data_IF_953879957284
#
_entry.id   IF_953879957284
#
_cell.length_a   1.000
_cell.length_b   1.000
_cell.length_c   1.000
_cell.angle_alpha   90.00
_cell.angle_beta   90.00
_cell.angle_gamma   90.00
#
_symmetry.space_group_name_H-M   'P 1'
#
loop_
_entity.id
_entity.type
_entity.pdbx_description
1 polymer ?
#
# COMPACT_ATOMS: atom_id res chain seq x y z
N UNK A 1 -13.98 -8.40 22.27
CA UNK A 1 -12.36 -8.32 21.32
C UNK A 1 -12.58 -9.35 20.09
N UNK A 2 -13.03 -9.02 18.70
CA UNK A 2 -12.82 -9.86 17.64
C UNK A 2 -11.97 -9.31 16.79
N UNK A 3 -11.27 -10.35 16.68
CA UNK A 3 -9.98 -10.30 16.13
C UNK A 3 -10.04 -9.74 14.78
N UNK A 4 -8.57 -9.04 14.48
CA UNK A 4 -8.45 -8.28 12.84
C UNK A 4 -8.24 -9.50 11.89
N UNK A 5 -9.60 -9.34 11.09
CA UNK A 5 -10.26 -9.95 10.14
C UNK A 5 -8.78 -10.06 9.34
N UNK A 6 -8.54 -11.34 8.83
CA UNK A 6 -7.13 -11.23 8.12
C UNK A 6 -7.41 -10.92 6.43
N UNK A 7 -6.89 -9.94 6.40
CA UNK A 7 -7.40 -9.17 4.44
C UNK A 7 -7.26 -10.00 3.81
N UNK A 8 -8.04 -10.44 3.15
CA UNK A 8 -7.81 -11.08 1.61
C UNK A 8 -7.19 -10.80 0.85
N UNK A 9 -5.70 -11.45 0.63
CA UNK A 9 -5.27 -11.00 -0.59
C UNK A 9 -5.67 -10.77 -1.88
N UNK A 10 -6.95 -11.77 -2.34
CA UNK A 10 -7.90 -11.32 -3.44
C UNK A 10 -8.08 -10.43 -3.71
N UNK A 11 -8.86 -9.76 -2.74
CA UNK A 11 -9.82 -8.74 -2.27
C UNK A 11 -8.65 -6.82 -2.44
N UNK A 12 -7.60 -7.55 -1.89
CA UNK A 12 -6.76 -6.21 -1.82
C UNK A 12 -6.35 -6.39 -3.04
N UNK A 13 -5.75 -7.36 -3.89
CA UNK A 13 -5.08 -7.28 -5.34
C UNK A 13 -6.32 -6.71 -6.53
N UNK A 14 -7.70 -7.38 -6.48
CA UNK A 14 -9.19 -6.23 -6.99
C UNK A 14 -9.27 -4.84 -6.76
N UNK A 15 -8.59 -4.32 -5.43
CA UNK A 15 -8.82 -2.95 -5.52
C UNK A 15 -7.97 -2.17 -5.89
N UNK A 16 -6.25 -2.88 -5.90
CA UNK A 16 -5.47 -2.02 -6.42
C UNK A 16 -5.79 -1.96 -7.85
N UNK A 17 -6.06 -2.99 -8.98
CA UNK A 17 -6.67 -2.83 -9.89
C UNK A 17 -7.53 -1.75 -10.74
N UNK A 18 -9.08 -1.72 -9.54
CA UNK A 18 -9.95 -0.78 -9.31
C UNK A 18 -9.36 0.43 -9.32
N UNK A 19 -8.75 0.60 -8.72
CA UNK A 19 -7.60 2.50 -8.91
C UNK A 19 -7.24 2.44 -9.78
N UNK A 20 -6.03 1.56 -9.80
CA UNK A 20 -5.26 1.70 -11.07
C UNK A 20 -6.20 2.04 -12.27
N UNK A 21 -7.28 1.82 -12.45
CA UNK A 21 -8.52 1.73 -13.54
C UNK A 21 -9.20 3.17 -13.31
N UNK A 22 -9.51 3.44 -12.10
CA UNK A 22 -10.20 4.81 -11.66
C UNK A 22 -9.16 6.14 -12.32
N UNK A 23 -7.93 5.22 -11.27
CA UNK A 23 -7.17 6.67 -12.12
C UNK A 23 -6.45 7.25 -13.17
N UNK A 24 -6.59 6.03 -14.11
CA UNK A 24 -5.99 6.07 -15.47
C UNK A 24 -7.22 6.78 -16.33
N UNK A 25 -8.78 6.50 -15.61
CA UNK A 25 -9.26 7.55 -16.54
C UNK A 25 -9.70 8.74 -16.39
N UNK A 26 -9.40 9.35 -14.72
CA UNK A 26 -9.31 10.52 -14.58
C UNK A 26 -8.51 11.19 -15.32
N UNK A 27 -7.27 10.50 -15.61
CA UNK A 27 -5.93 11.14 -16.08
C UNK A 27 -6.31 11.75 -17.49
N UNK A 28 -6.85 10.50 -18.16
CA UNK A 28 -7.58 10.69 -19.61
C UNK A 28 -8.29 11.61 -19.70
N UNK A 29 -9.56 11.95 -18.83
CA UNK A 29 -10.73 13.08 -18.95
C UNK A 29 -9.80 14.55 -18.80
N UNK A 30 -8.99 14.08 -17.62
CA UNK A 30 -8.44 15.32 -17.36
C UNK A 30 -7.62 16.01 -19.09
N UNK A 31 -7.16 15.12 -19.46
CA UNK A 31 -5.97 15.55 -20.41
C UNK A 31 -7.18 15.63 -21.63
N UNK A 32 -7.91 15.31 -21.99
CA UNK A 32 -9.53 15.86 -22.87
C UNK A 32 -9.92 17.04 -22.68
N UNK A 33 -9.98 17.33 -21.05
CA UNK A 33 -10.37 18.43 -20.95
C UNK A 33 -9.79 19.77 -20.96
N UNK A 34 -7.90 19.20 -20.92
CA UNK A 34 -7.07 20.12 -20.98
C UNK A 34 -7.00 20.83 -22.22
N UNK A 35 -6.86 19.32 -23.65
CA UNK A 35 -6.93 19.86 -24.74
C UNK A 35 -8.57 20.72 -25.35
N UNK A 36 -9.36 20.60 -24.55
CA UNK A 36 -10.44 21.41 -25.17
C UNK A 36 -10.20 22.75 -24.35
N UNK A 37 -9.43 23.39 -23.20
CA UNK A 37 -9.40 24.57 -22.53
C UNK A 37 -8.05 24.77 -23.40
N UNK A 38 -7.47 24.30 -24.13
CA UNK A 38 -5.82 25.16 -24.71
C UNK A 38 -6.46 25.50 -26.10
N UNK A 39 -7.66 24.76 -26.87
CA UNK A 39 -8.14 25.23 -28.04
C UNK A 39 -9.47 26.39 -27.60
N UNK A 40 -9.67 26.33 -26.69
CA UNK A 40 -10.90 27.75 -26.12
C UNK A 40 -9.73 29.14 -25.47
N UNK A 41 -8.75 28.72 -24.91
CA UNK A 41 -7.89 29.82 -24.92
C UNK A 41 -7.32 30.29 -25.98
N UNK A 42 -6.49 29.61 -27.00
CA UNK A 42 -6.28 30.52 -28.43
C UNK A 42 -7.04 30.90 -28.98
N UNK A 43 -8.63 30.63 -28.85
CA UNK A 43 -9.36 31.38 -29.36
C UNK A 43 -9.73 32.81 -29.09
N UNK A 44 -9.50 33.04 -27.67
CA UNK A 44 -10.00 33.89 -26.94
C UNK A 44 -8.62 34.86 -27.14
N UNK A 45 -7.42 34.03 -27.20
CA UNK A 45 -6.05 34.80 -27.56
C UNK A 45 -5.68 35.55 -28.84
N UNK A 46 -6.81 35.02 -30.14
CA UNK A 46 -7.28 35.64 -31.35
C UNK A 46 -7.72 36.46 -31.68
N UNK A 47 -8.48 36.64 -30.42
CA UNK A 47 -9.74 37.78 -30.37
C UNK A 47 -9.18 39.20 -29.91
N UNK A 48 -8.42 39.06 -28.45
CA UNK A 48 -8.02 39.82 -27.40
C UNK A 48 -6.27 40.04 -27.68
N UNK A 49 -5.89 41.08 -28.99
CA UNK A 49 -4.46 40.67 -28.72
C UNK A 49 -3.94 42.36 -28.33
N UNK A 50 -4.92 42.92 -27.46
CA UNK A 50 -3.95 43.83 -26.27
C UNK A 50 -2.82 43.29 -25.35
N UNK A 51 -2.51 44.15 -24.51
CA UNK A 51 -0.92 43.86 -23.83
C UNK A 51 -2.00 43.01 -22.36
N UNK A 52 -3.35 43.29 -22.00
CA UNK A 52 -3.77 42.48 -21.38
C UNK A 52 -4.63 41.19 -21.63
N UNK A 53 -4.69 41.32 -22.54
CA UNK A 53 -4.91 40.09 -23.64
C UNK A 53 -3.40 39.01 -23.23
N UNK A 54 -2.81 39.48 -23.61
CA UNK A 54 -1.51 38.85 -23.87
C UNK A 54 -0.86 38.26 -21.80
N UNK A 55 -0.89 39.17 -21.40
CA UNK A 55 -0.77 38.68 -19.63
C UNK A 55 -1.87 37.71 -19.13
N UNK A 56 -3.33 37.67 -19.55
CA UNK A 56 -3.84 36.63 -19.77
C UNK A 56 -3.71 35.31 -20.09
N UNK A 57 -3.35 35.60 -21.19
CA UNK A 57 -2.63 33.86 -22.31
C UNK A 57 -1.51 33.19 -21.12
N UNK A 58 -0.55 34.06 -20.65
CA UNK A 58 0.63 33.71 -19.97
C UNK A 58 0.06 32.94 -18.92
N UNK A 59 -0.76 33.70 -18.26
CA UNK A 59 -1.48 32.77 -16.86
C UNK A 59 -2.10 32.00 -17.03
N UNK A 60 -3.32 31.93 -18.03
CA UNK A 60 -3.64 30.66 -18.36
C UNK A 60 -2.83 29.43 -18.98
N UNK A 61 -1.61 29.82 -19.55
CA UNK A 61 -0.69 28.82 -19.77
C UNK A 61 0.15 27.97 -18.65
N UNK A 62 0.65 29.01 -17.62
CA UNK A 62 0.76 28.73 -16.53
C UNK A 62 -0.24 27.60 -15.88
N UNK A 63 -1.76 27.95 -15.29
CA UNK A 63 -2.25 27.11 -14.97
C UNK A 63 -2.08 25.60 -15.63
N UNK A 64 -2.26 25.85 -17.18
CA UNK A 64 -2.46 24.57 -17.67
C UNK A 64 -1.22 23.66 -17.84
N UNK A 65 -0.33 24.03 -17.81
CA UNK A 65 1.26 23.37 -17.33
C UNK A 65 1.15 22.53 -16.06
N UNK A 66 0.65 23.13 -15.11
CA UNK A 66 0.65 22.77 -13.37
C UNK A 66 -1.14 21.66 -13.86
N UNK A 67 -1.58 21.55 -14.45
CA UNK A 67 -2.81 20.56 -14.07
C UNK A 67 -1.95 19.68 -15.59
N UNK A 68 -1.76 19.72 -16.68
CA UNK A 68 -0.57 19.08 -17.36
C UNK A 68 -0.06 18.03 -16.05
N UNK A 69 0.78 18.33 -15.27
CA UNK A 69 1.60 17.74 -14.79
C UNK A 69 0.76 16.90 -13.61
N UNK A 70 -0.01 17.64 -13.14
CA UNK A 70 -1.49 16.70 -12.40
C UNK A 70 -1.92 15.51 -13.15
N UNK A 71 -2.41 15.77 -14.54
CA UNK A 71 -2.58 14.60 -15.22
C UNK A 71 -1.10 13.81 -15.55
N UNK A 72 -0.25 13.90 -15.49
CA UNK A 72 0.91 12.88 -16.09
C UNK A 72 1.07 12.37 -14.50
N UNK A 73 1.57 12.87 -13.03
CA UNK A 73 1.15 12.00 -11.98
C UNK A 73 0.29 11.69 -11.78
N UNK A 74 -1.06 11.41 -12.22
CA UNK A 74 -2.32 10.43 -11.79
C UNK A 74 -2.19 9.18 -12.70
N UNK A 75 -1.37 10.13 -13.98
CA UNK A 75 -1.45 8.30 -14.70
C UNK A 75 -0.16 7.41 -14.25
N UNK A 76 0.85 7.91 -13.85
CA UNK A 76 2.34 7.47 -13.35
C UNK A 76 1.53 6.71 -11.63
N UNK A 77 0.96 7.06 -11.22
CA UNK A 77 0.25 6.56 -10.09
C UNK A 77 -0.77 5.29 -10.66
N UNK A 78 -1.43 5.97 -11.68
CA UNK A 78 -2.20 4.49 -12.34
C UNK A 78 -1.38 3.29 -12.41
N UNK A 79 -0.41 3.47 -13.37
CA UNK A 79 0.76 2.78 -13.96
C UNK A 79 1.57 2.10 -12.42
N UNK A 80 1.56 2.82 -11.20
CA UNK A 80 2.35 1.94 -10.33
C UNK A 80 1.06 1.31 -9.49
N UNK A 81 0.35 1.49 -9.39
CA UNK A 81 -0.66 0.80 -8.91
C UNK A 81 -1.25 -0.30 -9.66
N UNK A 82 -1.10 -0.32 -10.91
CA UNK A 82 -1.53 -1.42 -11.74
C UNK A 82 -0.23 -2.35 -11.56
N UNK A 83 1.11 -1.87 -11.68
CA UNK A 83 1.92 -2.75 -11.49
C UNK A 83 1.81 -3.66 -9.73
N UNK A 84 1.71 -2.84 -8.81
CA UNK A 84 1.50 -3.54 -7.23
C UNK A 84 0.39 -4.60 -7.71
N UNK A 85 -0.74 -4.33 -8.07
CA UNK A 85 -2.21 -5.46 -8.47
C UNK A 85 -1.11 -6.53 -8.73
N UNK A 86 -0.49 -6.54 -9.94
CA UNK A 86 0.55 -7.54 -10.60
C UNK A 86 1.33 -8.46 -9.56
N UNK A 87 2.35 -7.65 -8.73
CA UNK A 87 3.13 -8.18 -7.77
C UNK A 87 2.05 -8.72 -6.60
N UNK A 88 0.84 -8.24 -6.68
CA UNK A 88 0.04 -9.05 -5.53
C UNK A 88 -0.18 -10.06 -6.24
N UNK A 89 -0.69 -10.13 -7.35
CA UNK A 89 -1.22 -11.53 -7.64
C UNK A 89 -0.05 -12.92 -8.12
N UNK A 90 1.22 -11.96 -8.19
CA UNK A 90 2.33 -12.84 -8.40
C UNK A 90 2.60 -13.96 -7.19
N UNK A 91 2.73 -12.80 -5.92
CA UNK A 91 2.93 -13.09 -4.46
C UNK A 91 1.90 -14.41 -3.90
N UNK A 92 0.51 -13.83 -4.55
CA UNK A 92 -0.54 -14.98 -4.05
C UNK A 92 -0.24 -16.21 -4.58
N UNK A 93 -0.22 -16.60 -6.05
CA UNK A 93 -0.20 -17.81 -6.93
C UNK A 93 1.23 -18.72 -6.49
N UNK A 94 2.32 -17.73 -6.05
CA UNK A 94 3.46 -18.61 -5.29
C UNK A 94 2.90 -19.08 -3.95
N UNK A 95 2.37 -18.24 -3.24
CA UNK A 95 1.78 -18.58 -1.91
C UNK A 95 1.12 -20.06 -1.93
N UNK A 96 -0.03 -20.19 -2.83
CA UNK A 96 -0.30 -20.99 -3.22
C UNK A 96 0.07 -22.15 -3.88
N UNK A 97 0.64 -22.30 -5.07
CA UNK A 97 1.64 -23.39 -5.05
C UNK A 97 2.58 -23.50 -3.86
N UNK A 98 2.51 -23.42 -3.21
CA UNK A 98 3.67 -23.33 -2.05
C UNK A 98 2.48 -24.50 -1.22
N UNK A 99 1.63 -24.20 -0.75
CA UNK A 99 1.07 -24.55 0.16
C UNK A 99 0.10 -26.21 -0.44
N UNK A 100 -0.22 -25.70 -1.91
CA UNK A 100 -0.44 -27.42 -2.67
C UNK A 100 0.69 -28.21 -2.62
N UNK A 101 1.94 -27.47 -2.92
CA UNK A 101 3.16 -28.49 -2.78
C UNK A 101 3.08 -28.94 -1.10
N UNK A 102 3.04 -28.27 0.02
CA UNK A 102 3.08 -28.85 1.13
C UNK A 102 1.84 -30.12 1.49
N UNK A 103 0.95 -29.83 0.77
CA UNK A 103 -0.40 -30.66 0.90
C UNK A 103 -0.28 -32.26 0.01
N UNK A 104 0.62 -32.09 -0.81
CA UNK A 104 0.73 -33.22 -1.75
C UNK A 104 1.71 -34.04 -0.85
N UNK A 105 2.62 -33.31 -0.18
CA UNK A 105 3.94 -34.01 0.38
C UNK A 105 3.26 -34.46 1.74
N UNK A 106 2.30 -34.28 2.76
CA UNK A 106 1.72 -34.39 3.85
C UNK A 106 1.02 -35.87 3.16
N UNK A 107 0.13 -35.72 2.07
CA UNK A 107 -0.30 -36.99 1.63
C UNK A 107 0.72 -38.06 1.08
N UNK A 108 1.07 -38.34 0.55
CA UNK A 108 2.01 -39.00 0.18
C UNK A 108 3.05 -39.51 1.55
N UNK A 109 3.11 -38.66 2.79
CA UNK A 109 3.55 -39.48 4.18
C UNK A 109 2.73 -40.55 4.81
N UNK A 110 1.19 -39.77 4.17
CA UNK A 110 0.13 -40.45 5.00
C UNK A 110 -0.22 -41.81 3.83
N UNK A 111 -0.18 -41.70 3.11
CA UNK A 111 0.20 -43.13 1.96
C UNK A 111 1.49 -43.97 2.20
N UNK A 112 1.85 -43.60 2.59
CA UNK A 112 3.68 -44.68 2.88
C UNK A 112 3.41 -45.02 4.21
N UNK A 113 2.27 -44.84 5.18
CA UNK A 113 2.31 -45.52 6.47
C UNK A 113 3.52 -44.57 7.13
N UNK A 114 3.76 -43.55 6.95
CA UNK A 114 4.58 -43.13 8.03
C UNK A 114 3.78 -41.99 8.86
N UNK A 115 3.30 -43.09 9.85
CA UNK A 115 2.94 -42.12 11.01
C UNK A 115 3.82 -40.90 10.78
N UNK A 116 3.68 -39.85 11.00
CA UNK A 116 3.63 -38.19 11.93
C UNK A 116 3.97 -38.84 13.44
N UNK A 117 5.58 -39.32 13.33
CA UNK A 117 6.48 -39.77 14.38
C UNK A 117 5.84 -39.11 15.88
N UNK A 118 4.04 -39.60 16.69
CA UNK A 118 3.49 -39.08 17.63
C UNK A 118 5.02 -38.96 18.71
N UNK A 119 5.34 -38.17 18.69
CA UNK A 119 6.81 -37.29 19.56
C UNK A 119 6.20 -37.72 20.99
N UNK A 120 5.62 -38.78 21.70
CA UNK A 120 4.80 -39.00 22.85
C UNK A 120 5.82 -37.93 23.93
N UNK A 121 6.06 -37.22 24.38
CA UNK A 121 6.39 -36.50 25.29
C UNK A 121 6.80 -37.68 26.56
N UNK A 122 8.27 -37.82 26.21
CA UNK A 122 8.49 -38.56 27.13
C UNK A 122 8.30 -38.04 28.95
N UNK A 123 6.70 -38.65 29.40
CA UNK A 123 6.81 -37.64 31.37
C UNK A 123 8.49 -37.93 32.11
N UNK A 124 8.95 -38.39 32.00
CA UNK A 124 10.55 -38.47 32.61
C UNK A 124 11.35 -37.37 31.99
N UNK A 125 11.48 -36.84 31.31
CA UNK A 125 12.00 -35.92 30.84
C UNK A 125 11.89 -34.58 31.15
N UNK A 126 12.19 -34.12 32.28
CA UNK A 126 11.13 -33.15 33.08
C UNK A 126 11.67 -32.05 32.48
N UNK A 127 10.20 -31.09 33.22
CA UNK A 127 10.01 -29.82 32.85
C UNK A 127 11.37 -28.73 32.22
N UNK A 128 11.56 -28.68 30.87
CA UNK A 128 12.10 -27.26 30.63
C UNK A 128 11.46 -26.22 31.12
N UNK A 129 12.35 -25.29 31.62
CA UNK A 129 12.03 -23.99 32.20
C UNK A 129 11.23 -23.05 31.49
N UNK A 130 9.99 -22.93 31.41
CA UNK A 130 9.52 -21.81 30.57
C UNK A 130 10.42 -20.27 30.98
N UNK A 131 11.51 -20.25 30.21
CA UNK A 131 12.33 -18.80 30.39
C UNK A 131 11.42 -17.86 29.21
N UNK A 132 11.69 -16.96 29.09
CA UNK A 132 10.30 -15.58 28.72
C UNK A 132 11.32 -15.62 27.33
N UNK A 133 10.20 -15.54 26.52
CA UNK A 133 10.38 -15.19 24.92
C UNK A 133 11.23 -13.87 24.49
N UNK A 134 12.60 -13.94 24.52
CA UNK A 134 13.57 -12.68 24.24
C UNK A 134 14.72 -13.17 23.99
N UNK A 135 15.03 -12.89 22.37
CA UNK A 135 15.99 -12.31 21.29
C UNK A 135 15.51 -12.51 20.13
N UNK A 136 14.98 -11.42 19.87
CA UNK A 136 14.91 -11.20 18.33
C UNK A 136 16.37 -10.05 17.76
N UNK A 137 16.76 -9.98 16.61
CA UNK A 137 18.50 -9.56 16.44
C UNK A 137 18.55 -8.04 17.24
N UNK A 138 19.44 -7.93 17.80
CA UNK A 138 19.91 -6.42 19.15
C UNK A 138 20.66 -5.97 17.57
N UNK A 139 20.36 -4.86 17.20
CA UNK A 139 21.14 -3.84 16.06
C UNK A 139 21.89 -3.27 17.08
N UNK A 140 23.25 -3.20 16.97
CA UNK A 140 24.24 -2.87 18.53
C UNK A 140 24.15 -1.24 17.89
N UNK A 141 24.24 -0.58 19.51
CA UNK A 141 24.23 0.53 19.31
C UNK A 141 23.25 1.15 19.79
N UNK A 142 22.03 1.04 20.52
CA UNK A 142 20.55 1.45 20.96
C UNK A 142 20.37 0.25 22.23
N UNK A 143 20.53 1.17 23.32
CA UNK A 143 20.00 0.80 24.91
C UNK A 143 18.63 0.55 24.83
N UNK A 144 17.49 -0.25 24.08
CA UNK A 144 16.07 -0.75 24.16
C UNK A 144 15.69 -0.81 25.41
N UNK A 145 15.53 0.07 26.46
CA UNK A 145 14.52 -0.48 27.41
C UNK A 145 12.91 -0.47 27.37
N UNK A 146 12.82 -1.74 27.67
CA UNK A 146 11.59 -2.11 27.71
C UNK A 146 10.78 -1.66 28.63
N UNK A 147 9.66 -1.03 28.20
CA UNK A 147 8.37 -0.11 29.20
C UNK A 147 7.15 -1.30 29.70
N UNK A 148 7.12 -1.56 30.93
CA UNK A 148 6.26 -2.67 31.87
C UNK A 148 4.79 -2.58 31.21
N UNK A 149 3.94 -3.32 30.91
CA UNK A 149 2.54 -3.11 30.71
C UNK A 149 2.12 -2.30 32.19
N UNK A 150 1.44 -1.40 32.66
CA UNK A 150 0.98 -0.87 33.80
C UNK A 150 1.76 0.49 33.51
N UNK A 151 2.68 1.55 32.48
CA UNK A 151 2.96 2.59 32.65
C UNK A 151 2.83 3.02 30.97
N UNK A 152 1.99 2.85 30.68
CA UNK A 152 1.31 3.70 29.33
C UNK A 152 2.49 4.74 28.98
N UNK A 153 2.69 4.89 27.76
CA UNK A 153 3.18 6.23 27.06
C UNK A 153 2.59 7.46 27.12
N UNK A 154 3.10 8.04 27.66
CA UNK A 154 2.89 9.48 27.88
C UNK A 154 2.73 10.14 26.17
N UNK A 155 2.23 10.33 25.73
CA UNK A 155 2.35 11.10 24.41
C UNK A 155 1.85 12.44 24.86
N UNK A 156 2.66 13.43 24.20
CA UNK A 156 3.07 14.86 24.75
C UNK A 156 1.25 15.21 24.40
N UNK A 157 0.72 15.91 25.09
CA UNK A 157 -0.66 16.15 24.75
C UNK A 157 -0.14 17.89 24.14
N UNK A 158 -0.73 18.24 23.29
CA UNK A 158 -0.19 19.50 22.55
C UNK A 158 -1.42 20.67 23.43
N UNK A 159 -0.75 21.75 23.66
CA UNK A 159 -1.61 22.97 24.08
C UNK A 159 -2.65 23.40 23.37
N UNK A 160 -3.74 23.35 24.34
CA UNK A 160 -5.21 24.45 23.56
C UNK A 160 -4.78 25.69 23.04
N UNK A 161 -5.31 26.09 21.91
CA UNK A 161 -5.01 26.94 20.94
C UNK A 161 -6.36 27.95 21.94
N UNK A 162 -5.42 29.17 22.23
CA UNK A 162 -6.09 30.33 23.02
C UNK A 162 -7.48 30.86 22.47
N UNK A 163 -8.76 30.51 23.59
CA UNK A 163 -10.38 30.99 23.22
C UNK A 163 -9.83 32.61 22.73
N UNK A 164 -10.58 32.47 21.53
CA UNK A 164 -11.21 34.03 20.97
C UNK A 164 -12.40 34.79 22.31
#
# INVERSE_FOLDING_TARGET
MTAPESADPGATTEQLDEAARLLGSYAGELREALTSVRALVADVAADWQDPGGAGWVDRADLVRRDLDRHADDAADLATRTARAAEDSAARAVQESALQQSAALVGQHALREGVEPARTVPDPAAGALPVGPLLAGPLLGGTEGRRVLPGTGMRIATLPDPPAR
#
